data_IF_502004272079
#
_entry.id   IF_502004272079
#
_cell.length_a   1.000
_cell.length_b   1.000
_cell.length_c   1.000
_cell.angle_alpha   90.00
_cell.angle_beta   90.00
_cell.angle_gamma   90.00
#
_symmetry.space_group_name_H-M   'P 1'
#
loop_
_entity.id
_entity.type
_entity.pdbx_description
1 polymer ?
#
# COMPACT_ATOMS: atom_id res chain seq x y z
N UNK A 1 12.33 -7.56 37.85
CA UNK A 1 12.30 -7.91 36.67
C UNK A 1 10.77 -8.05 35.78
N UNK A 2 10.80 -6.63 35.34
CA UNK A 2 9.46 -6.62 34.10
C UNK A 2 9.68 -6.61 32.70
N UNK A 3 9.48 -7.31 31.98
CA UNK A 3 9.72 -6.79 30.62
C UNK A 3 8.86 -5.10 29.82
N UNK A 4 9.65 -4.80 30.07
CA UNK A 4 8.97 -3.37 28.52
C UNK A 4 8.84 -3.92 27.43
N UNK A 5 8.00 -4.64 27.37
CA UNK A 5 7.23 -4.78 25.99
C UNK A 5 7.26 -3.14 25.68
N UNK A 6 8.11 -3.00 24.65
CA UNK A 6 7.57 -2.07 23.24
C UNK A 6 6.75 -2.24 22.48
N UNK A 7 5.58 -1.93 23.04
CA UNK A 7 4.54 -1.77 22.37
C UNK A 7 4.76 -1.20 20.74
N UNK A 8 5.18 -2.33 20.01
CA UNK A 8 5.73 -1.94 18.79
C UNK A 8 4.34 -2.29 18.16
N UNK A 9 3.74 -1.37 17.04
CA UNK A 9 2.33 -1.67 16.75
C UNK A 9 2.66 -3.30 15.89
N UNK A 10 1.80 -4.41 16.09
CA UNK A 10 1.65 -5.85 15.72
C UNK A 10 2.41 -5.33 13.65
N UNK A 11 3.35 -5.58 13.62
CA UNK A 11 4.08 -5.85 12.47
C UNK A 11 3.05 -5.63 11.19
N UNK A 12 1.93 -5.26 10.78
CA UNK A 12 0.89 -5.40 9.89
C UNK A 12 1.66 -6.11 8.69
N UNK A 13 1.56 -7.17 8.72
CA UNK A 13 2.26 -8.02 7.31
C UNK A 13 1.86 -7.42 6.28
N UNK A 14 2.70 -6.99 5.24
CA UNK A 14 2.10 -6.65 4.05
C UNK A 14 0.98 -7.20 3.23
N UNK A 15 1.18 -8.26 3.28
CA UNK A 15 -0.44 -9.07 2.82
C UNK A 15 -1.64 -8.93 3.78
N UNK A 16 -1.94 -8.38 4.33
CA UNK A 16 -2.48 -8.07 5.48
C UNK A 16 -3.46 -6.49 4.57
N UNK A 17 -2.94 -5.75 3.99
CA UNK A 17 -2.93 -4.83 3.36
C UNK A 17 -2.94 -5.10 1.45
N UNK A 18 -3.32 -6.48 1.26
CA UNK A 18 -3.81 -6.81 -0.13
C UNK A 18 -5.39 -7.12 0.27
N UNK A 19 -6.08 -6.65 -0.93
CA UNK A 19 -7.49 -6.63 -1.03
C UNK A 19 -8.19 -5.36 -0.34
N UNK A 20 -7.27 -4.32 -0.12
CA UNK A 20 -7.43 -3.07 0.61
C UNK A 20 -7.47 -2.11 -0.37
N UNK A 21 -8.76 -1.19 -0.18
CA UNK A 21 -8.39 0.23 -0.85
C UNK A 21 -7.45 1.14 -0.70
N UNK A 22 -6.70 1.58 -1.58
CA UNK A 22 -5.56 2.60 -0.79
C UNK A 22 -5.72 3.92 -2.01
N UNK A 23 -5.50 4.87 -1.09
CA UNK A 23 -5.38 6.11 -2.37
C UNK A 23 -4.22 6.93 -3.04
N UNK A 24 -3.94 7.29 -4.07
CA UNK A 24 -2.66 7.81 -4.34
C UNK A 24 -1.95 8.88 -3.89
N UNK A 25 -1.39 8.63 -3.07
CA UNK A 25 -0.40 10.33 -2.74
C UNK A 25 0.84 10.58 -3.29
N UNK A 26 1.45 9.84 -4.01
CA UNK A 26 2.77 10.68 -5.17
C UNK A 26 1.18 11.47 -6.10
N UNK A 27 2.58 12.13 -7.09
CA UNK A 27 1.87 12.45 -8.22
C UNK A 27 1.20 11.63 -8.96
N UNK A 28 1.75 10.53 -9.61
CA UNK A 28 1.03 9.48 -10.00
C UNK A 28 1.69 8.06 -9.92
N UNK A 29 0.98 7.12 -10.04
CA UNK A 29 1.55 5.80 -10.00
C UNK A 29 1.25 5.11 -10.98
N UNK A 30 2.88 4.41 -11.75
CA UNK A 30 3.25 3.83 -13.22
C UNK A 30 3.20 2.54 -12.61
N UNK A 31 3.81 1.98 -13.82
CA UNK A 31 4.82 0.53 -13.70
C UNK A 31 6.07 -0.09 -13.14
N UNK A 32 7.02 1.68 -12.79
CA UNK A 32 7.49 1.79 -12.70
C UNK A 32 8.02 2.19 -10.46
N UNK A 33 6.84 2.93 -10.49
CA UNK A 33 6.77 3.85 -8.92
C UNK A 33 5.85 4.06 -8.87
N UNK A 34 5.59 4.14 -7.71
CA UNK A 34 4.05 5.10 -7.06
C UNK A 34 4.18 5.01 -5.91
N UNK A 35 3.28 5.57 -4.92
CA UNK A 35 3.28 5.54 -3.35
C UNK A 35 1.54 5.76 -3.36
N UNK A 36 1.24 4.97 -2.60
CA UNK A 36 -0.43 4.50 -2.40
C UNK A 36 -0.69 4.39 -0.81
N UNK A 37 -1.30 5.65 -0.13
CA UNK A 37 -1.60 5.44 1.20
C UNK A 37 -2.94 4.65 1.58
N UNK A 38 -2.68 3.02 1.36
CA UNK A 38 -3.55 2.53 2.30
C UNK A 38 -4.08 2.56 4.14
N UNK A 39 -5.28 1.98 4.24
CA UNK A 39 -5.63 2.36 5.17
C UNK A 39 -5.69 0.93 6.10
N UNK A 40 -5.21 0.55 6.96
CA UNK A 40 -5.41 -0.93 7.93
C UNK A 40 -6.84 -0.83 8.73
N UNK A 41 -7.52 -2.29 8.90
CA UNK A 41 -8.27 -2.52 9.85
C UNK A 41 -8.34 -1.59 11.24
N UNK A 42 -6.97 -1.54 11.63
CA UNK A 42 -6.87 -0.58 12.82
C UNK A 42 -6.91 1.01 12.61
N UNK A 43 -7.15 1.34 11.35
CA UNK A 43 -7.53 2.96 10.58
C UNK A 43 -6.23 3.56 10.68
N UNK A 44 -4.77 2.90 10.74
CA UNK A 44 -3.83 3.46 10.92
C UNK A 44 -3.86 3.91 9.32
N UNK A 45 -2.81 4.88 8.80
CA UNK A 45 -2.38 4.95 7.39
C UNK A 45 -0.83 4.88 6.89
N UNK A 46 -1.33 3.50 6.26
CA UNK A 46 0.31 3.51 5.69
C UNK A 46 0.61 3.65 4.34
N UNK A 47 1.33 4.35 3.98
CA UNK A 47 1.94 4.54 3.13
C UNK A 47 3.06 3.62 2.25
N UNK A 48 2.24 2.90 1.22
CA UNK A 48 3.27 1.60 0.66
C UNK A 48 3.80 2.05 -0.87
N UNK A 49 4.78 1.67 -1.28
CA UNK A 49 5.19 1.56 -2.77
C UNK A 49 4.32 0.57 -3.42
N UNK A 50 3.85 0.95 -4.88
CA UNK A 50 2.95 0.76 -5.36
C UNK A 50 2.70 0.49 -7.08
N UNK A 51 3.04 0.07 -7.91
CA UNK A 51 3.31 -0.37 -8.91
C UNK A 51 1.25 -0.66 -9.66
N UNK A 52 1.20 -0.24 -11.03
CA UNK A 52 0.36 -0.73 -11.86
C UNK A 52 0.88 -1.65 -12.76
N UNK A 53 0.42 -2.60 -13.24
CA UNK A 53 0.51 -4.09 -14.10
C UNK A 53 1.14 -3.45 -15.20
N UNK A 54 0.08 -2.43 -16.06
CA UNK A 54 0.29 -2.00 -17.26
C UNK A 54 -1.04 -0.70 -17.12
N UNK A 55 -0.70 0.05 -18.12
CA UNK A 55 -1.60 0.84 -18.64
C UNK A 55 -1.03 2.60 -18.43
N UNK A 56 -2.40 3.57 -18.08
CA UNK A 56 -1.82 4.68 -17.98
C UNK A 56 -1.19 5.06 -16.45
N UNK A 57 -0.20 5.61 -16.31
CA UNK A 57 -0.54 6.67 -15.11
C UNK A 57 -1.61 6.76 -14.26
N UNK A 58 -1.75 6.27 -13.26
CA UNK A 58 -2.73 6.78 -12.02
C UNK A 58 -2.80 8.14 -11.35
N UNK A 59 -3.11 8.94 -11.92
CA UNK A 59 -3.03 10.76 -11.05
C UNK A 59 -3.60 10.38 -9.65
N UNK A 60 -2.69 11.60 -8.75
CA UNK A 60 -2.85 12.24 -7.55
C UNK A 60 -4.26 12.04 -7.11
N UNK A 61 -4.60 11.27 -5.96
CA UNK A 61 -6.16 11.14 -5.47
C UNK A 61 -6.73 10.18 -6.08
N UNK A 62 -6.59 9.07 -6.93
CA UNK A 62 -7.05 8.11 -7.51
C UNK A 62 -7.11 7.09 -6.43
N UNK A 63 -8.25 6.08 -6.34
CA UNK A 63 -8.80 5.25 -5.34
C UNK A 63 -8.25 3.83 -6.21
N UNK A 64 -7.26 3.06 -5.68
CA UNK A 64 -6.71 1.74 -5.92
C UNK A 64 -7.15 0.66 -5.34
N UNK A 65 -7.21 -0.53 -5.78
CA UNK A 65 -6.78 -1.69 -4.92
C UNK A 65 -6.00 -2.66 -5.11
N UNK A 66 -4.99 -2.78 -3.95
CA UNK A 66 -4.32 -3.34 -3.97
C UNK A 66 -4.54 -4.92 -3.97
N UNK A 67 -3.47 -5.61 -5.43
CA UNK A 67 -4.04 -7.00 -5.26
C UNK A 67 -3.41 -7.84 -5.36
N UNK A 68 -2.11 -7.23 -5.17
CA UNK A 68 -0.54 -8.19 -4.59
C UNK A 68 0.23 -7.49 -3.76
N UNK A 69 1.39 -8.13 -3.56
CA UNK A 69 2.30 -8.09 -2.74
C UNK A 69 3.52 -8.49 -3.03
N UNK A 70 4.15 -7.89 -4.00
CA UNK A 70 5.91 -8.62 -4.61
C UNK A 70 7.12 -7.84 -3.41
N UNK A 71 6.87 -9.51 -2.90
CA UNK A 71 7.76 -9.42 -1.13
C UNK A 71 9.40 -9.51 -2.06
N UNK A 72 9.77 -9.62 -2.80
CA UNK A 72 11.42 -9.98 -3.70
C UNK A 72 11.61 -8.22 -3.84
N UNK A 73 10.79 -7.15 -4.20
CA UNK A 73 10.75 -5.80 -4.66
C UNK A 73 9.95 -5.13 -4.02
N UNK A 74 9.42 -5.57 -2.67
CA UNK A 74 8.63 -4.44 -1.31
C UNK A 74 7.56 -3.49 -2.04
N UNK A 75 7.13 -4.61 -3.51
CA UNK A 75 6.24 -2.98 -3.96
C UNK A 75 4.80 -3.64 -4.09
N UNK A 76 3.49 -2.89 -4.12
CA UNK A 76 2.56 -3.69 -4.06
C UNK A 76 1.70 -3.56 -5.66
N UNK A 77 1.46 -4.32 -6.21
CA UNK A 77 0.63 -4.53 -7.34
C UNK A 77 -0.87 -3.54 -7.17
N UNK A 78 -0.94 -2.61 -7.72
CA UNK A 78 -2.48 -2.05 -7.74
C UNK A 78 -2.89 -1.79 -9.24
N UNK A 79 -4.17 -1.39 -8.73
CA UNK A 79 -5.69 -1.48 -9.93
C UNK A 79 -6.02 -0.16 -9.76
N UNK A 80 -6.24 0.76 -10.72
CA UNK A 80 -7.46 1.44 -10.66
C UNK A 80 -9.04 1.03 -10.37
N UNK A 81 -9.57 1.30 -9.25
CA UNK A 81 -10.93 1.35 -8.87
C UNK A 81 -12.25 2.25 -9.83
N UNK A 82 -12.47 2.35 -10.73
CA UNK A 82 -12.88 3.16 -11.90
C UNK A 82 -14.39 2.77 -11.26
#
# INVERSE_FOLDING_TARGET
MAPSASRSPPAISHRQLVGRVGTVVSHSVSETYGRVAVRDAHGTVHTVFAVIQAGEPLPERTEVALLDYDEAQRRFLVRALE
#
